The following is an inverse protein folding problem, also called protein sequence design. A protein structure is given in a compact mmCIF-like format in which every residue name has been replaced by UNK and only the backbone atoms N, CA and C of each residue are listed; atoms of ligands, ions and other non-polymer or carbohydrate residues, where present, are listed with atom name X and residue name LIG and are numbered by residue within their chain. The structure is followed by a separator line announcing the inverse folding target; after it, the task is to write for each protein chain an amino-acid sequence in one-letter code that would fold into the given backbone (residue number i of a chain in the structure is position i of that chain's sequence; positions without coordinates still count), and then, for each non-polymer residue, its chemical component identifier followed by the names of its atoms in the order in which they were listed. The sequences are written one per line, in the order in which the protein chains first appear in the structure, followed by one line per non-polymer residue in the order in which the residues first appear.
data_IF_907172262071
#
_entry.id   IF_907172262071
#
_cell.length_a   1.000
_cell.length_b   1.000
_cell.length_c   1.000
_cell.angle_alpha   90.00
_cell.angle_beta   90.00
_cell.angle_gamma   90.00
#
_symmetry.space_group_name_H-M   'P 1'
#
loop_
_entity.id
_entity.type
_entity.pdbx_description
1 polymer ?
#
# COMPACT_ATOMS: atom_id res chain seq x y z
N UNK A 1 -6.02 27.64 14.69
CA UNK A 1 -5.72 26.57 13.70
C UNK A 1 -6.23 26.22 12.46
N UNK A 2 -6.17 26.55 11.36
CA UNK A 2 -7.43 26.37 10.59
C UNK A 2 -8.49 24.84 10.36
N UNK A 3 -9.11 24.92 9.57
CA UNK A 3 -9.48 22.97 9.48
C UNK A 3 -8.45 22.91 8.54
N UNK A 4 -8.17 22.98 7.98
CA UNK A 4 -7.56 22.73 6.92
C UNK A 4 -6.05 22.52 7.59
N UNK A 5 -5.51 22.85 8.75
CA UNK A 5 -3.93 22.94 9.26
C UNK A 5 -4.19 20.81 9.74
N UNK A 6 -5.69 20.97 10.88
CA UNK A 6 -6.00 19.68 11.31
C UNK A 6 -6.15 18.63 10.54
N UNK A 7 -6.78 18.64 8.79
CA UNK A 7 -6.95 18.06 7.76
C UNK A 7 -5.22 17.39 7.29
N UNK A 8 -4.45 18.04 6.97
CA UNK A 8 -3.02 18.22 6.82
C UNK A 8 -2.49 17.20 8.03
N UNK A 9 -2.38 17.19 9.31
CA UNK A 9 -2.01 16.36 10.26
C UNK A 9 -2.59 15.36 10.75
N UNK A 10 -3.71 15.67 10.20
CA UNK A 10 -4.53 14.09 9.97
C UNK A 10 -3.70 13.00 8.82
N UNK A 11 -3.75 13.45 8.12
CA UNK A 11 -3.36 13.02 6.50
C UNK A 11 -1.56 12.67 6.84
N UNK A 12 -0.87 13.60 7.25
CA UNK A 12 0.52 13.17 7.37
C UNK A 12 0.63 12.01 8.79
N UNK A 13 -0.23 12.09 9.93
CA UNK A 13 -0.38 10.83 10.65
C UNK A 13 -0.94 9.52 10.04
N UNK A 14 -1.69 9.39 9.20
CA UNK A 14 -2.06 8.62 8.54
C UNK A 14 -1.01 7.61 7.43
N UNK A 15 -0.23 8.72 6.74
CA UNK A 15 0.99 7.98 6.39
C UNK A 15 2.11 7.88 7.11
N UNK A 16 2.73 8.51 8.06
CA UNK A 16 3.76 7.63 8.96
C UNK A 16 3.07 6.60 9.55
N UNK A 17 1.95 6.29 10.39
CA UNK A 17 1.45 5.43 10.50
C UNK A 17 1.79 3.74 9.84
N UNK A 18 0.71 3.94 8.40
CA UNK A 18 0.65 2.96 7.65
C UNK A 18 2.13 2.84 7.21
N UNK A 19 2.96 3.63 7.18
CA UNK A 19 4.92 3.38 6.47
C UNK A 19 4.90 2.32 7.42
N UNK A 20 5.00 3.11 8.83
CA UNK A 20 5.67 2.38 9.77
C UNK A 20 5.26 0.79 9.95
N UNK A 21 3.86 0.71 9.73
CA UNK A 21 3.12 -0.40 9.69
C UNK A 21 3.38 -1.53 8.68
N UNK A 22 3.56 -0.89 7.64
CA UNK A 22 3.40 -1.65 5.93
C UNK A 22 3.33 -2.89 6.00
N UNK A 23 4.97 -3.11 6.52
CA UNK A 23 5.50 -4.48 6.46
C UNK A 23 4.70 -5.17 7.59
N UNK A 24 4.40 -5.29 8.84
CA UNK A 24 4.03 -6.68 9.69
C UNK A 24 2.34 -6.40 9.31
N UNK A 25 2.01 -5.34 8.71
CA UNK A 25 0.33 -5.57 7.96
C UNK A 25 0.44 -6.48 7.42
N UNK A 26 1.28 -6.38 5.60
CA UNK A 26 1.69 -6.90 4.65
C UNK A 26 1.83 -8.33 4.85
N UNK A 27 2.40 -8.67 5.81
CA UNK A 27 2.80 -10.39 6.38
C UNK A 27 1.39 -10.92 7.12
N UNK A 28 0.63 -10.14 8.08
CA UNK A 28 -0.47 -10.46 8.33
C UNK A 28 -1.86 -10.85 7.35
N UNK A 29 -1.64 -9.75 6.62
CA UNK A 29 -2.63 -9.52 5.27
C UNK A 29 -2.50 -11.18 4.61
N UNK A 30 -1.23 -11.19 4.23
CA UNK A 30 -0.76 -12.44 3.44
C UNK A 30 -0.97 -13.88 4.17
N UNK A 31 -0.59 -13.41 5.26
CA UNK A 31 -0.57 -15.31 6.24
C UNK A 31 -2.01 -15.72 6.30
N UNK A 32 -3.38 -14.57 6.30
CA UNK A 32 -4.63 -14.99 5.92
C UNK A 32 -5.20 -15.03 4.62
N UNK A 33 -4.56 -14.13 4.10
CA UNK A 33 -5.31 -14.36 2.49
C UNK A 33 -4.54 -15.18 1.77
N UNK A 34 -3.23 -15.63 1.69
CA UNK A 34 -2.87 -16.99 1.03
C UNK A 34 -2.99 -18.25 1.13
N UNK A 35 -3.33 -18.74 2.55
CA UNK A 35 -4.09 -20.41 2.94
C UNK A 35 -5.62 -19.98 1.78
N UNK A 36 -6.22 -18.85 2.27
CA UNK A 36 -7.57 -18.78 0.95
C UNK A 36 -7.72 -19.08 -0.14
N UNK A 37 -6.39 -18.55 -0.52
CA UNK A 37 -5.96 -18.61 -2.30
C UNK A 37 -5.49 -19.76 -2.34
N UNK A 38 -4.81 -20.26 -1.66
CA UNK A 38 -4.05 -21.70 -1.94
C UNK A 38 -5.49 -22.66 -1.88
N UNK A 39 -6.45 -22.70 -0.88
CA UNK A 39 -7.42 -23.61 -0.62
C UNK A 39 -8.49 -23.31 -2.07
N UNK A 40 -8.94 -22.06 -2.85
CA UNK A 40 -9.13 -21.93 -3.64
C UNK A 40 -8.69 -22.60 -5.22
N UNK A 41 -7.21 -22.07 -5.45
CA UNK A 41 -6.18 -22.74 -6.19
C UNK A 41 -6.51 -24.25 -6.82
N UNK A 42 -6.58 -24.74 -5.49
CA UNK A 42 -5.88 -26.43 -4.65
C UNK A 42 -7.21 -26.98 -5.04
N UNK A 43 -8.52 -26.28 -4.74
CA UNK A 43 -9.90 -26.71 -5.21
C UNK A 43 -9.95 -27.23 -6.72
N UNK A 44 -9.53 -26.11 -7.62
CA UNK A 44 -9.34 -25.98 -9.07
C UNK A 44 -8.35 -26.81 -9.63
N UNK A 45 -7.64 -27.87 -9.09
CA UNK A 45 -6.31 -28.52 -9.42
C UNK A 45 -6.42 -29.84 -9.69
N UNK A 46 -6.02 -30.57 -10.87
CA UNK A 46 -6.69 -31.41 -11.32
C UNK A 46 -5.77 -32.68 -10.13
N UNK A 47 -6.72 -33.73 -10.11
CA UNK A 47 -6.17 -34.32 -8.86
C UNK A 47 -5.14 -35.32 -8.67
N UNK A 48 -4.09 -35.49 -10.10
CA UNK A 48 -3.20 -35.65 -10.39
C UNK A 48 -1.81 -35.12 -10.63
N UNK A 49 -2.31 -34.06 -9.98
CA UNK A 49 -0.66 -32.92 -9.64
C UNK A 49 0.01 -34.05 -8.50
N UNK A 50 1.68 -33.94 -8.60
CA UNK A 50 1.79 -34.89 -7.22
C UNK A 50 2.52 -33.70 -6.79
N UNK A 51 2.42 -34.14 -5.59
CA UNK A 51 2.81 -33.07 -4.32
C UNK A 51 4.01 -32.38 -4.07
N UNK A 52 4.87 -32.55 -5.15
CA UNK A 52 5.66 -31.43 -5.40
C UNK A 52 5.37 -30.12 -6.20
N UNK A 53 4.54 -29.70 -7.28
CA UNK A 53 3.34 -29.16 -7.48
C UNK A 53 2.58 -28.01 -6.52
N UNK A 54 2.03 -28.99 -5.71
CA UNK A 54 1.33 -28.37 -4.72
C UNK A 54 2.36 -27.29 -3.69
N UNK A 55 3.11 -28.04 -3.45
CA UNK A 55 4.36 -27.67 -2.67
C UNK A 55 4.98 -26.00 -3.43
N UNK A 56 5.34 -26.15 -4.61
CA UNK A 56 5.78 -24.65 -5.40
C UNK A 56 4.61 -23.79 -5.80
N UNK A 57 3.11 -24.34 -5.86
CA UNK A 57 2.09 -23.40 -5.81
C UNK A 57 2.02 -22.75 -4.61
N UNK A 58 2.02 -23.25 -3.39
CA UNK A 58 2.00 -22.54 -2.29
C UNK A 58 2.77 -21.56 -1.76
N UNK A 59 4.28 -21.89 -2.39
CA UNK A 59 4.91 -20.89 -2.62
C UNK A 59 4.95 -19.45 -3.23
N UNK A 60 4.16 -19.71 -4.56
CA UNK A 60 4.06 -18.77 -5.70
C UNK A 60 3.34 -18.13 -4.70
N UNK A 61 2.06 -18.67 -4.49
CA UNK A 61 0.59 -17.85 -3.63
C UNK A 61 0.96 -17.27 -2.53
N UNK A 62 1.97 -17.58 -2.00
CA UNK A 62 2.26 -17.03 -0.52
C UNK A 62 3.34 -15.53 -1.01
N UNK A 63 4.05 -15.91 -1.93
CA UNK A 63 4.98 -14.73 -2.16
C UNK A 63 4.60 -13.35 -3.14
N UNK A 64 3.29 -13.96 -3.91
CA UNK A 64 2.43 -12.98 -4.75
C UNK A 64 1.47 -12.51 -4.01
N UNK A 65 1.00 -13.25 -3.06
CA UNK A 65 0.01 -12.57 -1.94
C UNK A 65 0.41 -11.43 -0.69
N UNK A 66 1.89 -11.79 -0.45
CA UNK A 66 2.98 -11.03 -0.03
C UNK A 66 3.04 -9.27 -0.63
N UNK A 67 3.37 -10.28 -1.93
CA UNK A 67 3.61 -8.76 -2.82
C UNK A 67 2.98 -7.71 -3.58
N UNK A 68 2.01 -8.41 -3.41
CA UNK A 68 0.43 -7.54 -4.23
C UNK A 68 0.24 -6.69 -3.02
N UNK A 69 -0.02 -7.30 -1.37
CA UNK A 69 -0.29 -6.39 -0.31
C UNK A 69 0.51 -5.64 -0.58
N UNK A 70 1.82 -5.62 0.02
CA UNK A 70 2.93 -4.93 0.00
C UNK A 70 2.88 -3.33 -1.47
N UNK A 71 2.94 -4.19 -2.47
CA UNK A 71 2.81 -2.67 -3.64
C UNK A 71 1.30 -2.15 -3.66
N UNK A 72 0.50 -2.75 -3.21
CA UNK A 72 -0.80 -2.18 -3.00
C UNK A 72 -0.34 -1.32 -1.74
N UNK A 73 -0.19 -1.36 -0.95
CA UNK A 73 -0.21 -0.25 0.57
C UNK A 73 1.07 0.71 0.14
N UNK A 74 2.07 0.73 -0.51
CA UNK A 74 3.04 1.07 -1.39
C UNK A 74 2.24 1.87 -2.45
N UNK A 75 1.52 1.76 -2.88
CA UNK A 75 0.73 2.93 -3.67
C UNK A 75 -0.43 3.62 -2.98
N UNK A 76 -1.28 3.11 -2.11
CA UNK A 76 -1.88 3.96 -1.00
C UNK A 76 -1.01 5.32 -0.58
N UNK A 77 0.02 4.82 0.07
CA UNK A 77 0.70 5.68 0.83
C UNK A 77 1.25 6.81 -0.50
N UNK A 78 1.78 6.41 -1.77
CA UNK A 78 1.85 7.34 -2.60
C UNK A 78 0.79 8.44 -2.79
N UNK A 79 -0.26 7.73 -2.97
CA UNK A 79 -1.38 8.49 -3.23
C UNK A 79 -1.82 9.67 -2.39
N UNK A 80 -1.60 9.12 -1.34
CA UNK A 80 -1.33 10.20 -0.27
C UNK A 80 -0.52 11.00 0.09
N UNK A 81 0.66 10.84 -0.22
CA UNK A 81 1.38 12.24 -0.32
C UNK A 81 1.22 12.67 -1.41
N UNK A 82 1.16 12.31 -2.72
CA UNK A 82 0.16 13.30 -3.63
C UNK A 82 -0.69 14.46 -3.36
N UNK A 83 -1.46 13.90 -3.04
CA UNK A 83 -2.50 14.89 -1.63
C UNK A 83 -2.58 15.81 -0.75
N UNK A 84 -1.20 15.21 0.34
CA UNK A 84 -0.73 15.65 1.21
C UNK A 84 -0.14 17.28 0.74
N UNK A 85 1.16 16.91 -0.36
CA UNK A 85 2.12 17.56 -1.35
C UNK A 85 1.03 19.10 -2.00
N UNK A 86 -0.22 18.42 -2.35
CA UNK A 86 -0.99 19.74 -3.18
C UNK A 86 -2.04 20.66 -2.32
N UNK A 87 -1.89 19.44 -1.11
CA UNK A 87 -2.83 20.79 0.08
C UNK A 87 -1.70 21.68 0.80
N UNK A 88 -0.38 21.23 0.93
CA UNK A 88 0.54 22.24 1.49
C UNK A 88 0.97 22.90 0.50
N UNK A 89 1.10 22.99 -0.59
CA UNK A 89 0.71 23.92 -2.24
C UNK A 89 0.31 24.87 -1.95
N UNK A 90 -0.86 24.43 -2.02
CA UNK A 90 -2.30 25.45 -1.75
C UNK A 90 -1.95 26.81 -0.98
N UNK A 91 -1.45 26.27 0.39
CA UNK A 91 -1.65 26.93 1.69
C UNK A 91 0.04 27.85 1.09
N UNK A 92 1.07 27.92 0.14
CA UNK A 92 2.07 28.45 0.16
C UNK A 92 1.53 29.52 -1.19
N UNK A 93 1.92 30.77 -0.36
CA UNK A 93 1.96 31.71 -1.59
C UNK A 93 2.93 31.61 -2.31
N UNK A 94 2.30 31.86 -3.79
CA UNK A 94 3.19 31.40 -4.78
C UNK A 94 4.07 32.51 -5.05
N UNK A 95 5.20 32.23 -4.38
CA UNK A 95 6.66 33.43 -4.28
C UNK A 95 7.42 33.47 -5.29
N UNK A 96 7.03 32.89 -6.40
CA UNK A 96 7.84 32.81 -7.70
C UNK A 96 7.10 33.46 -8.99
N UNK A 97 5.60 34.47 -9.25
CA UNK A 97 5.28 34.90 -9.38
C UNK A 97 5.33 36.13 -9.30
N UNK A 98 6.11 36.81 -8.17
CA UNK A 98 7.35 37.68 -8.53
C UNK A 98 8.42 37.82 -8.63
N UNK A 99 8.91 37.02 -10.15
CA UNK A 99 9.65 37.45 -10.84
C UNK A 99 9.94 38.66 -10.63
N UNK A 100 11.06 39.54 -10.25
CA UNK A 100 11.68 40.26 -10.53
C UNK A 100 11.26 40.84 -11.87
N UNK A 101 10.82 41.81 -12.00
CA UNK A 101 10.82 42.56 -13.19
C UNK A 101 11.27 43.62 -12.54
N UNK A 102 12.43 43.77 -12.33
CA UNK A 102 13.37 45.32 -11.95
C UNK A 102 13.15 46.12 -13.59
#
# INVERSE_FOLDING_TARGET
MSPSDAQLERLARRINWLDRFRRPLSILLAAISAPLFLWWVTGQAPSEWPGAHMAGLAIVVGVFAWYGIETFMGFVIAVWETDYSKATRRGLPRAELVRRRK
#
